data_IF_931746907589
#
_entry.id   IF_931746907589
#
_cell.length_a   1.000
_cell.length_b   1.000
_cell.length_c   1.000
_cell.angle_alpha   90.00
_cell.angle_beta   90.00
_cell.angle_gamma   90.00
#
_symmetry.space_group_name_H-M   'P 1'
#
loop_
_entity.id
_entity.type
_entity.pdbx_description
1 polymer ?
#
# COMPACT_ATOMS: atom_id res chain seq x y z
N UNK A 1 -18.92 16.37 5.15
CA UNK A 1 -18.04 16.03 4.15
C UNK A 1 -18.89 14.44 4.18
N UNK A 2 -18.95 14.13 3.35
CA UNK A 2 -19.92 13.09 2.37
C UNK A 2 -18.58 11.45 2.49
N UNK A 3 -18.94 10.91 3.14
CA UNK A 3 -18.24 9.08 3.83
C UNK A 3 -19.23 8.94 2.33
N UNK A 4 -18.73 8.85 1.14
CA UNK A 4 -19.12 7.89 0.11
C UNK A 4 -18.49 6.95 -0.55
N UNK A 5 -18.97 5.65 -0.34
CA UNK A 5 -18.21 4.90 -2.07
C UNK A 5 -16.90 3.80 -1.13
N UNK A 6 -16.61 3.89 0.25
CA UNK A 6 -15.68 3.04 0.43
C UNK A 6 -16.58 1.39 0.23
N UNK A 7 -17.50 1.00 0.20
CA UNK A 7 -18.11 -0.62 0.22
C UNK A 7 -17.95 -1.28 -0.98
N UNK A 8 -17.17 -0.83 -2.12
CA UNK A 8 -17.49 -1.65 -3.52
C UNK A 8 -17.11 -2.88 -3.68
N UNK A 9 -16.00 -3.15 -2.90
CA UNK A 9 -15.48 -4.35 -3.14
C UNK A 9 -15.85 -5.55 -1.65
N UNK A 10 -15.41 -7.03 -2.02
CA UNK A 10 -15.80 -8.02 -1.06
C UNK A 10 -14.86 -8.06 -0.23
N UNK A 11 -14.93 -7.53 1.42
CA UNK A 11 -13.70 -7.38 1.94
C UNK A 11 -13.28 -9.06 2.12
N UNK A 12 -11.47 -9.08 2.53
CA UNK A 12 -11.41 -10.61 3.17
C UNK A 12 -12.12 -10.72 4.13
N UNK A 13 -12.25 -11.69 5.09
CA UNK A 13 -12.39 -11.99 5.67
C UNK A 13 -11.00 -12.53 6.82
N UNK A 14 -11.13 -11.90 8.18
CA UNK A 14 -9.83 -11.75 9.04
C UNK A 14 -9.83 -12.71 10.03
N UNK A 15 -9.45 -14.43 8.55
CA UNK A 15 -9.45 -15.98 9.36
C UNK A 15 -8.49 -16.15 9.48
N UNK A 16 -7.61 -17.11 9.98
CA UNK A 16 -6.15 -17.69 10.25
C UNK A 16 -5.76 -18.31 8.92
N UNK A 17 -4.95 -17.44 8.39
CA UNK A 17 -4.54 -18.28 7.18
C UNK A 17 -3.70 -19.33 7.52
N UNK A 18 -4.06 -20.19 6.62
CA UNK A 18 -3.63 -21.59 6.84
C UNK A 18 -2.29 -21.89 5.79
N UNK A 19 -1.52 -21.47 5.12
CA UNK A 19 -0.64 -20.99 4.16
C UNK A 19 0.84 -20.76 4.67
N UNK A 20 2.29 -21.40 4.22
CA UNK A 20 3.12 -20.46 4.39
C UNK A 20 3.60 -19.33 3.42
N UNK A 21 2.69 -19.13 2.36
CA UNK A 21 3.01 -18.00 1.35
C UNK A 21 1.55 -17.49 0.98
N UNK A 22 1.69 -16.10 0.99
CA UNK A 22 0.13 -15.44 0.69
C UNK A 22 0.70 -14.76 -0.18
N UNK A 23 -0.42 -15.06 -1.63
CA UNK A 23 0.17 -13.93 -2.78
C UNK A 23 -1.25 -12.83 -3.00
N UNK A 24 -1.21 -11.57 -3.24
CA UNK A 24 -2.10 -10.74 -3.65
C UNK A 24 -1.30 -10.01 -4.54
N UNK A 25 -2.47 -8.94 -5.48
CA UNK A 25 -2.33 -8.21 -6.89
C UNK A 25 -3.50 -7.35 -6.96
N UNK A 26 -4.78 -8.15 -6.98
CA UNK A 26 -5.70 -7.49 -7.62
C UNK A 26 -6.73 -7.34 -6.72
N UNK A 27 -6.98 -5.77 -6.63
CA UNK A 27 -8.09 -5.45 -6.08
C UNK A 27 -9.48 -6.34 -5.77
N UNK A 28 -9.65 -7.22 -6.52
CA UNK A 28 -10.79 -7.77 -6.52
C UNK A 28 -10.81 -9.30 -6.32
N UNK A 29 -9.30 -9.32 -5.82
CA UNK A 29 -9.13 -11.22 -5.49
C UNK A 29 -8.91 -11.28 -3.79
N UNK A 30 -9.08 -12.08 -3.15
CA UNK A 30 -8.94 -12.19 -1.58
C UNK A 30 -7.44 -11.44 -1.68
N UNK A 31 -7.34 -10.62 0.07
CA UNK A 31 -5.87 -9.96 0.37
C UNK A 31 -6.03 -8.64 -0.78
N UNK A 32 -7.00 -7.99 -1.47
CA UNK A 32 -7.02 -7.52 -2.12
C UNK A 32 -6.60 -5.66 -1.38
N UNK A 33 -7.10 -5.95 -0.50
CA UNK A 33 -6.80 -4.76 0.36
C UNK A 33 -5.42 -4.76 0.74
N UNK A 34 -4.39 -5.67 0.27
CA UNK A 34 -3.42 -5.55 0.94
C UNK A 34 -2.25 -4.12 -0.76
N UNK A 35 -2.86 -4.49 -1.74
CA UNK A 35 -2.82 -3.71 -2.47
C UNK A 35 -2.88 -1.94 -2.26
N UNK A 36 -1.76 -1.40 -2.96
CA UNK A 36 -2.26 0.29 -3.13
C UNK A 36 -3.00 0.87 -3.41
N UNK A 37 -3.83 0.20 -4.61
CA UNK A 37 -5.01 0.22 -5.58
C UNK A 37 -5.75 0.29 -4.83
N UNK A 38 -6.08 -0.17 -3.55
CA UNK A 38 -7.19 -0.48 -2.97
C UNK A 38 -7.92 0.61 -2.05
N UNK A 39 -8.86 1.29 -2.01
CA UNK A 39 -9.62 2.27 -1.94
C UNK A 39 -9.70 2.55 -0.53
N UNK A 40 -8.56 2.65 0.30
CA UNK A 40 -8.32 3.11 1.89
C UNK A 40 -8.12 4.37 1.96
N UNK A 41 -8.55 5.74 2.21
CA UNK A 41 -7.77 6.87 2.43
C UNK A 41 -6.41 6.75 3.41
N UNK A 42 -5.60 7.25 3.13
CA UNK A 42 -4.36 7.65 4.24
C UNK A 42 -3.92 9.39 4.94
N UNK A 43 -3.93 9.61 5.54
CA UNK A 43 -3.64 10.45 5.77
C UNK A 43 -2.28 10.97 6.31
N UNK A 44 -1.14 11.05 5.67
CA UNK A 44 -0.01 11.88 5.59
C UNK A 44 0.63 12.60 5.30
N UNK A 45 1.73 13.53 6.42
CA UNK A 45 1.96 14.85 6.04
C UNK A 45 0.60 15.59 6.70
N UNK A 46 0.41 14.99 7.73
CA UNK A 46 -1.40 16.53 7.81
C UNK A 46 -2.27 16.37 6.70
N UNK A 47 -2.21 15.42 5.83
CA UNK A 47 -2.57 15.75 4.06
C UNK A 47 -3.41 14.23 4.18
N UNK A 48 -4.62 14.11 3.53
CA UNK A 48 -5.76 13.43 3.14
C UNK A 48 -4.88 13.04 1.53
N UNK A 49 -5.34 11.64 1.31
CA UNK A 49 -4.82 11.13 0.31
C UNK A 49 -5.99 10.01 -0.30
N UNK A 50 -6.35 10.02 -1.41
CA UNK A 50 -7.30 8.56 -1.64
C UNK A 50 -7.18 7.30 -1.47
N UNK A 51 -5.72 6.87 -1.97
CA UNK A 51 -5.30 5.74 -1.88
C UNK A 51 -3.72 5.98 -1.57
N UNK A 52 -2.99 4.73 -1.13
CA UNK A 52 -1.34 4.62 -0.73
C UNK A 52 -0.88 5.10 -2.06
N UNK A 53 -1.07 4.81 -3.17
CA UNK A 53 -0.72 4.55 -4.54
C UNK A 53 -1.02 6.30 -4.99
N UNK A 54 -2.22 6.97 -4.59
CA UNK A 54 -1.70 8.72 -4.95
C UNK A 54 -0.65 9.51 -3.89
N UNK A 55 -0.54 9.13 -2.85
CA UNK A 55 0.44 9.74 -2.17
C UNK A 55 1.99 9.55 -3.07
N UNK A 56 2.25 8.10 -3.04
CA UNK A 56 3.31 7.53 -3.54
C UNK A 56 4.03 8.03 -4.86
N UNK A 57 2.81 8.32 -5.89
CA UNK A 57 3.14 8.48 -7.40
C UNK A 57 2.89 9.96 -7.06
N UNK A 58 2.80 10.89 -6.17
CA UNK A 58 2.95 12.36 -5.93
C UNK A 58 3.93 12.88 -5.65
N UNK A 59 4.65 12.23 -4.85
CA UNK A 59 5.79 12.06 -4.48
C UNK A 59 6.90 12.15 -5.35
N UNK A 60 6.59 11.51 -6.27
CA UNK A 60 7.93 11.79 -7.87
C UNK A 60 8.15 13.36 -8.12
N UNK A 61 6.85 13.94 -7.92
CA UNK A 61 7.43 15.40 -7.97
C UNK A 61 7.54 16.66 -6.69
N UNK A 62 8.01 17.63 -6.71
CA UNK A 62 8.27 18.44 -5.98
C UNK A 62 7.35 19.88 -6.10
N UNK A 63 6.78 19.86 -7.32
CA UNK A 63 6.43 20.93 -7.40
C UNK A 63 4.58 20.86 -7.15
N UNK A 64 4.14 21.53 -6.20
CA UNK A 64 2.99 21.39 -5.60
C UNK A 64 1.86 21.54 -6.40
N UNK A 65 1.95 21.74 -7.56
CA UNK A 65 0.76 21.90 -8.66
C UNK A 65 0.73 20.76 -9.35
N UNK A 66 2.06 19.71 -9.33
CA UNK A 66 2.03 18.47 -9.82
C UNK A 66 1.50 17.12 -9.00
N UNK A 67 1.94 17.86 -7.65
CA UNK A 67 1.62 16.87 -6.54
C UNK A 67 0.12 17.08 -6.25
N UNK A 68 -0.43 17.95 -6.16
CA UNK A 68 -2.23 18.45 -6.40
C UNK A 68 -2.50 17.50 -7.51
N UNK A 69 -2.33 17.69 -8.52
CA UNK A 69 -2.38 16.57 -9.80
C UNK A 69 -2.57 15.73 -9.65
N UNK A 70 -1.67 14.92 -9.37
CA UNK A 70 -1.95 13.48 -8.96
C UNK A 70 -2.49 13.16 -7.80
N UNK A 71 -2.86 14.33 -6.89
CA UNK A 71 -3.94 13.58 -5.62
C UNK A 71 -5.16 13.74 -6.10
N UNK A 72 -5.34 14.53 -6.96
CA UNK A 72 -6.69 14.95 -7.52
C UNK A 72 -7.39 13.59 -8.17
N UNK A 73 -6.24 12.56 -8.70
CA UNK A 73 -6.56 11.41 -10.06
C UNK A 73 -7.78 10.85 -9.24
N UNK A 74 -8.92 10.58 -10.53
CA UNK A 74 -10.30 9.97 -10.08
C UNK A 74 -10.03 8.79 -9.86
N UNK A 75 -8.89 8.05 -9.78
CA UNK A 75 -8.64 6.35 -9.77
C UNK A 75 -6.90 6.43 -9.38
N UNK A 76 -6.77 5.54 -8.64
CA UNK A 76 -4.88 4.92 -8.65
C UNK A 76 -4.23 4.73 -9.68
N UNK A 77 -5.07 4.38 -10.68
CA UNK A 77 -4.89 4.07 -11.78
C UNK A 77 -4.31 5.28 -12.68
N UNK A 78 -5.07 6.14 -12.94
CA UNK A 78 -5.02 7.62 -13.39
C UNK A 78 -3.49 8.19 -12.50
N UNK A 79 -3.28 7.66 -11.25
CA UNK A 79 -2.94 8.24 -9.96
C UNK A 79 -1.47 7.83 -10.55
N UNK A 80 -1.15 6.68 -10.81
CA UNK A 80 -0.08 5.61 -11.27
C UNK A 80 0.40 6.09 -12.84
N UNK A 81 -0.80 6.32 -13.67
CA UNK A 81 -0.26 6.75 -15.05
C UNK A 81 0.26 8.74 -15.04
N UNK A 82 -0.09 8.89 -14.28
CA UNK A 82 0.41 10.12 -13.95
C UNK A 82 1.85 10.57 -13.35
N UNK A 83 1.94 9.42 -12.31
CA UNK A 83 3.27 9.48 -11.79
C UNK A 83 4.60 8.76 -12.12
N UNK A 84 3.73 8.34 -13.64
CA UNK A 84 4.85 7.70 -14.43
C UNK A 84 5.31 8.27 -16.19
N UNK A 85 4.24 9.57 -16.20
CA UNK A 85 4.75 10.47 -17.01
C UNK A 85 5.97 10.75 -17.48
N UNK A 86 6.78 10.22 -18.43
CA UNK A 86 8.08 10.39 -18.84
C UNK A 86 8.34 11.66 -19.41
N UNK A 87 7.18 12.77 -19.17
CA UNK A 87 7.58 14.20 -20.30
C UNK A 87 7.36 15.28 -19.02
N UNK A 88 7.06 14.72 -17.57
CA UNK A 88 7.13 15.46 -16.85
C UNK A 88 8.80 15.46 -15.53
N UNK A 89 9.52 16.32 -15.10
CA UNK A 89 11.08 16.23 -14.33
C UNK A 89 9.94 15.57 -13.22
N UNK A 90 10.84 14.17 -12.47
CA UNK A 90 10.92 13.70 -11.21
C UNK A 90 12.06 14.27 -10.14
N UNK A 91 11.61 14.68 -9.05
CA UNK A 91 12.45 14.51 -7.99
C UNK A 91 13.85 13.95 -8.27
N UNK A 92 14.85 14.56 -8.24
CA UNK A 92 16.91 13.83 -8.55
C UNK A 92 16.83 12.67 -7.50
N UNK A 93 16.29 13.17 -6.39
CA UNK A 93 16.64 12.06 -4.97
C UNK A 93 15.16 10.72 -4.73
N UNK A 94 14.74 10.30 -5.66
CA UNK A 94 13.63 9.72 -6.23
C UNK A 94 14.23 7.94 -5.94
N UNK A 95 15.44 7.63 -6.24
CA UNK A 95 15.31 6.80 -5.59
C UNK A 95 15.98 6.57 -4.31
N UNK A 96 16.79 7.39 -3.84
CA UNK A 96 17.19 7.34 -2.13
C UNK A 96 15.74 7.44 -1.52
N UNK A 97 14.48 8.23 -1.59
CA UNK A 97 13.34 8.31 -0.91
C UNK A 97 12.15 7.55 -1.16
N UNK A 98 12.46 6.76 -1.95
CA UNK A 98 11.10 6.25 -2.69
C UNK A 98 10.40 5.12 -1.95
N UNK A 99 11.47 4.19 -0.99
CA UNK A 99 10.85 3.26 0.28
C UNK A 99 10.19 4.14 1.29
N UNK A 100 10.82 5.27 1.66
CA UNK A 100 10.36 5.70 2.53
C UNK A 100 8.99 6.88 2.64
N UNK A 101 8.65 6.77 1.39
CA UNK A 101 7.57 7.68 0.98
C UNK A 101 6.47 6.17 0.96
N UNK A 102 6.58 5.02 0.55
CA UNK A 102 6.08 4.19 0.54
C UNK A 102 5.40 3.27 1.82
N UNK A 103 6.79 3.27 2.64
CA UNK A 103 6.74 3.25 4.19
C UNK A 103 5.70 3.86 4.36
N UNK A 104 5.38 4.87 4.85
CA UNK A 104 4.44 6.43 5.39
C UNK A 104 2.87 5.81 4.76
N UNK A 105 2.94 5.57 3.87
CA UNK A 105 1.56 5.60 3.57
C UNK A 105 0.99 4.39 3.67
N UNK A 106 1.82 3.22 3.53
CA UNK A 106 1.03 1.79 3.94
C UNK A 106 1.50 1.93 5.22
N UNK A 107 2.09 2.19 6.06
CA UNK A 107 2.12 2.12 7.68
C UNK A 107 0.82 3.15 7.97
N UNK A 108 0.43 4.11 7.64
CA UNK A 108 -1.11 5.01 8.18
C UNK A 108 -2.20 3.75 7.38
N UNK A 109 -1.92 3.40 6.64
CA UNK A 109 -3.21 2.33 6.01
C UNK A 109 -3.50 1.30 7.03
N UNK A 110 -2.37 0.61 7.62
CA UNK A 110 -2.54 -0.76 8.42
C UNK A 110 -2.43 0.45 9.49
N UNK A 111 -2.53 0.77 10.17
CA UNK A 111 -2.30 1.82 11.38
C UNK A 111 -3.75 2.26 11.74
N UNK A 112 -4.34 2.70 10.87
CA UNK A 112 -5.52 3.39 10.80
C UNK A 112 -6.84 2.90 10.82
N UNK A 113 -6.77 1.76 10.02
CA UNK A 113 -8.05 0.62 9.44
C UNK A 113 -8.10 -0.38 10.84
N UNK A 114 -8.95 -0.54 11.55
CA UNK A 114 -8.39 -1.97 12.82
C UNK A 114 -9.15 -3.28 11.90
N UNK A 115 -9.71 -2.91 10.74
CA UNK A 115 -10.19 -3.91 10.08
C UNK A 115 -8.74 -4.56 8.82
N UNK A 116 -7.79 -3.53 8.90
CA UNK A 116 -6.95 -3.77 8.48
C UNK A 116 -5.55 -4.83 8.72
N UNK A 117 -5.39 -4.04 10.08
CA UNK A 117 -4.51 -4.76 11.18
C UNK A 117 -5.08 -5.84 11.48
N UNK A 118 -6.44 -6.28 11.85
CA UNK A 118 -6.95 -7.37 11.86
C UNK A 118 -6.20 -8.58 10.77
N UNK A 119 -6.60 -8.40 9.74
CA UNK A 119 -6.71 -8.90 8.52
C UNK A 119 -5.01 -9.49 8.31
N UNK A 120 -4.06 -8.04 8.71
CA UNK A 120 -2.73 -8.15 8.51
C UNK A 120 -2.12 -9.22 9.65
N UNK A 121 -2.47 -9.32 10.20
CA UNK A 121 -2.22 -10.12 11.82
C UNK A 121 -2.80 -11.74 11.26
N UNK A 122 -3.94 -11.89 10.84
CA UNK A 122 -4.46 -13.30 10.75
C UNK A 122 -3.60 -13.92 9.93
N UNK A 123 -3.02 -13.10 9.15
CA UNK A 123 -1.54 -13.81 7.86
C UNK A 123 -0.80 -14.90 8.69
N UNK A 124 -0.92 -14.27 10.18
CA UNK A 124 0.10 -15.28 10.77
C UNK A 124 1.24 -15.00 11.16
N UNK A 125 2.63 -16.20 10.69
CA UNK A 125 4.03 -16.05 9.97
C UNK A 125 3.89 -15.72 8.38
N UNK A 126 2.96 -16.33 7.61
CA UNK A 126 3.13 -16.51 6.19
C UNK A 126 3.94 -15.71 5.31
N UNK A 127 4.67 -15.95 4.40
CA UNK A 127 5.43 -15.04 3.71
C UNK A 127 4.28 -14.05 3.15
N UNK A 128 4.58 -12.44 2.39
CA UNK A 128 3.50 -12.02 1.38
C UNK A 128 4.08 -11.97 0.59
N UNK A 129 3.66 -11.75 -0.85
CA UNK A 129 4.12 -11.19 -1.59
C UNK A 129 3.01 -10.63 -2.73
N UNK A 130 3.42 -9.31 -3.72
CA UNK A 130 2.84 -8.57 -4.62
C UNK A 130 2.86 -9.49 -5.89
N UNK A 131 2.31 -10.47 -6.20
CA UNK A 131 2.47 -11.38 -7.01
C UNK A 131 1.93 -10.83 -8.14
N UNK A 132 2.76 -10.31 -9.47
CA UNK A 132 2.63 -9.93 -10.30
C UNK A 132 4.06 -9.72 -11.61
N UNK A 133 3.86 -9.88 -12.56
CA UNK A 133 5.07 -9.59 -13.66
C UNK A 133 5.33 -8.03 -14.18
N UNK A 134 4.42 -7.23 -13.41
CA UNK A 134 4.07 -5.83 -13.84
C UNK A 134 5.39 -5.17 -13.48
N UNK A 135 5.75 -5.38 -11.73
CA UNK A 135 6.78 -4.82 -10.92
C UNK A 135 7.68 -5.71 -10.33
N UNK A 136 9.13 -5.35 -10.75
CA UNK A 136 9.79 -6.53 -9.74
C UNK A 136 10.51 -5.51 -8.70
N UNK A 137 9.88 -4.57 -8.13
CA UNK A 137 10.62 -3.80 -7.01
C UNK A 137 9.18 -4.09 -6.13
N UNK A 138 8.38 -3.29 -6.14
CA UNK A 138 7.70 -3.48 -5.35
C UNK A 138 6.77 -5.40 -5.42
N UNK A 139 6.67 -5.67 -6.25
CA UNK A 139 5.98 -6.99 -6.80
C UNK A 139 7.56 -7.97 -6.71
N UNK A 140 7.35 -9.00 -7.03
CA UNK A 140 7.92 -10.70 -7.19
C UNK A 140 8.28 -10.96 -8.88
N UNK A 141 7.84 -9.99 -9.38
CA UNK A 141 8.41 -10.15 -10.98
C UNK A 141 7.64 -11.65 -11.61
N UNK A 142 6.12 -11.84 -10.91
CA UNK A 142 5.69 -13.16 -11.09
C UNK A 142 6.64 -14.58 -10.89
N UNK A 143 7.66 -14.56 -10.72
CA UNK A 143 8.56 -16.07 -10.80
C UNK A 143 9.43 -15.67 -9.12
N UNK A 144 8.99 -15.13 -8.42
CA UNK A 144 9.80 -14.51 -6.91
C UNK A 144 11.55 -14.23 -7.44
N UNK A 145 11.67 -13.92 -8.50
CA UNK A 145 13.06 -13.03 -8.43
C UNK A 145 12.90 -11.63 -8.06
N UNK A 146 12.12 -11.10 -8.09
CA UNK A 146 11.70 -9.36 -7.41
C UNK A 146 12.05 -9.34 -6.36
N UNK A 147 11.98 -7.79 -6.06
CA UNK A 147 12.37 -7.68 -4.75
C UNK A 147 11.28 -7.73 -3.71
N UNK A 148 10.35 -7.89 -4.31
CA UNK A 148 9.00 -7.44 -3.25
C UNK A 148 8.98 -7.07 -2.10
N UNK A 149 8.90 -5.53 -2.49
CA UNK A 149 9.69 -4.46 -1.21
C UNK A 149 8.03 -4.02 -0.80
N UNK A 150 7.04 -4.17 -1.16
CA UNK A 150 5.57 -4.05 -0.89
C UNK A 150 5.63 -5.39 0.57
N UNK A 151 5.57 -6.54 0.09
CA UNK A 151 5.18 -7.64 0.93
C UNK A 151 6.36 -7.97 2.51
N UNK A 152 7.46 -7.62 2.17
CA UNK A 152 8.53 -7.37 2.40
C UNK A 152 7.69 -5.92 3.52
N UNK A 153 7.58 -5.18 3.64
CA UNK A 153 6.66 -3.82 4.06
C UNK A 153 5.60 -4.48 5.18
N UNK A 154 4.48 -4.84 4.55
CA UNK A 154 3.76 -5.94 5.13
C UNK A 154 3.91 -6.46 6.48
N UNK A 155 5.17 -7.56 6.06
CA UNK A 155 5.54 -8.59 6.88
C UNK A 155 6.05 -7.61 8.21
N UNK A 156 7.01 -6.87 8.11
CA UNK A 156 7.46 -5.82 9.34
C UNK A 156 6.50 -5.05 9.95
N UNK A 157 5.37 -4.08 9.01
CA UNK A 157 4.42 -3.66 10.18
C UNK A 157 3.51 -4.94 10.81
N UNK A 158 3.14 -5.95 10.84
CA UNK A 158 3.00 -7.07 10.86
C UNK A 158 3.62 -7.44 12.05
N UNK A 159 4.71 -7.45 11.99
CA UNK A 159 5.90 -8.13 13.43
C UNK A 159 5.50 -7.09 13.87
N UNK A 160 5.41 -5.14 14.00
CA UNK A 160 5.34 -4.62 14.88
C UNK A 160 4.37 -4.44 15.53
N UNK A 161 2.76 -4.49 14.67
CA UNK A 161 1.64 -4.67 15.57
C UNK A 161 1.38 -5.77 16.35
N UNK A 162 1.74 -7.19 16.42
CA UNK A 162 2.14 -8.09 17.03
C UNK A 162 2.66 -7.58 18.51
N UNK A 163 3.89 -6.78 18.13
CA UNK A 163 5.02 -6.50 19.20
C UNK A 163 4.12 -5.74 20.22
N UNK A 164 3.40 -4.52 19.65
CA UNK A 164 2.18 -3.35 20.23
C UNK A 164 1.33 -4.08 21.14
N UNK A 165 0.84 -5.41 20.41
CA UNK A 165 -0.32 -5.83 21.27
C UNK A 165 0.15 -6.63 22.47
N UNK A 166 1.64 -7.01 22.91
CA UNK A 166 1.82 -7.96 24.14
C UNK A 166 2.15 -6.97 24.67
N UNK A 167 2.36 -5.35 24.60
CA UNK A 167 3.10 -4.84 25.54
C UNK A 167 1.79 -4.12 26.07
N UNK A 168 0.91 -4.08 25.82
CA UNK A 168 -0.63 -3.87 26.41
C UNK A 168 -0.69 -4.21 27.56
N UNK A 169 -0.60 -5.62 27.69
CA UNK A 169 -1.12 -6.47 28.61
C UNK A 169 -0.72 -6.55 30.17
N UNK A 170 0.65 -5.97 29.98
CA UNK A 170 1.52 -5.81 31.50
C UNK A 170 0.79 -4.52 32.38
#
# INVERSE_FOLDING_TARGET
MRHTHYEQFPRTPATPFQGDVLDFYSTKQAYGEFSNFALFPVRVDDQWWPTSEHYYQAHKYTDAKMIAWVRNAPTPMEAALRGRDKNLPKRVDWEARKDGFMEKAVRDKFTRYPELQELLLSTGDARIFEHTQNDCYWGDCGDRTGKNKLGLLLEKIRTELKSSSTGAQN
#
